data_IF_720227074642
#
_entry.id   IF_720227074642
#
_cell.length_a   1.000
_cell.length_b   1.000
_cell.length_c   1.000
_cell.angle_alpha   90.00
_cell.angle_beta   90.00
_cell.angle_gamma   90.00
#
_symmetry.space_group_name_H-M   'P 1'
#
loop_
_entity.id
_entity.type
_entity.pdbx_description
1 polymer ?
#
# COMPACT_ATOMS: atom_id res chain seq x y z
N UNK A 1 23.34 -20.84 1.31
CA UNK A 1 22.39 -18.99 1.73
C UNK A 1 21.26 -19.90 3.63
N UNK A 2 21.28 -19.00 4.04
CA UNK A 2 20.70 -19.15 5.49
C UNK A 2 19.10 -18.52 5.11
N UNK A 3 18.49 -18.63 6.22
CA UNK A 3 16.72 -18.29 5.51
C UNK A 3 16.71 -16.96 5.74
N UNK A 4 17.77 -15.69 6.12
CA UNK A 4 17.77 -14.49 6.01
C UNK A 4 18.11 -14.33 4.36
N UNK A 5 19.16 -14.77 4.43
CA UNK A 5 19.63 -14.59 2.62
C UNK A 5 18.87 -14.99 1.77
N UNK A 6 17.89 -15.84 1.89
CA UNK A 6 16.69 -16.39 1.10
C UNK A 6 15.52 -15.41 0.91
N UNK A 7 15.52 -14.90 1.92
CA UNK A 7 13.95 -14.12 2.33
C UNK A 7 14.43 -12.77 1.55
N UNK A 8 15.45 -12.67 2.02
CA UNK A 8 16.04 -10.97 1.05
C UNK A 8 16.27 -10.84 -0.17
N UNK A 9 16.64 -12.60 -0.82
CA UNK A 9 17.01 -12.56 -2.09
C UNK A 9 15.73 -12.72 -2.91
N UNK A 10 14.81 -13.47 -2.27
CA UNK A 10 13.37 -13.48 -3.02
C UNK A 10 12.55 -11.73 -2.60
N UNK A 11 12.98 -11.04 -1.86
CA UNK A 11 12.24 -9.84 -1.39
C UNK A 11 12.39 -8.89 -2.28
N UNK A 12 13.90 -9.07 -2.39
CA UNK A 12 14.13 -8.52 -4.14
C UNK A 12 13.76 -8.62 -5.11
N UNK A 13 13.77 -9.60 -5.34
CA UNK A 13 13.32 -9.94 -6.56
C UNK A 13 11.82 -9.81 -6.76
N UNK A 14 11.31 -10.68 -5.39
CA UNK A 14 9.78 -10.32 -5.95
C UNK A 14 9.25 -8.32 -6.35
N UNK A 15 10.30 -7.41 -5.37
CA UNK A 15 10.18 -5.92 -5.63
C UNK A 15 10.23 -5.87 -7.20
N UNK A 16 11.79 -6.17 -7.75
CA UNK A 16 11.85 -5.39 -9.20
C UNK A 16 10.73 -5.78 -10.34
N UNK A 17 10.16 -7.19 -9.59
CA UNK A 17 8.59 -7.56 -10.52
C UNK A 17 7.65 -7.38 -10.33
N UNK A 18 7.26 -6.56 -8.78
CA UNK A 18 6.37 -5.89 -8.60
C UNK A 18 5.48 -5.19 -9.65
N UNK A 19 5.49 -4.76 -10.27
CA UNK A 19 4.53 -3.94 -11.47
C UNK A 19 3.88 -4.82 -12.39
N UNK A 20 4.84 -6.33 -12.89
CA UNK A 20 4.20 -6.84 -13.26
C UNK A 20 2.99 -7.94 -12.91
N UNK A 21 2.23 -8.07 -13.97
CA UNK A 21 1.06 -9.28 -13.66
C UNK A 21 2.20 -10.90 -13.64
N UNK A 22 3.05 -11.08 -12.77
CA UNK A 22 3.83 -12.21 -12.46
C UNK A 22 3.57 -12.12 -10.81
N UNK A 23 3.99 -13.64 -10.85
CA UNK A 23 4.45 -14.07 -9.30
C UNK A 23 5.55 -14.34 -8.77
N UNK A 24 6.41 -13.90 -8.12
CA UNK A 24 7.48 -14.72 -7.25
C UNK A 24 7.63 -15.25 -6.34
N UNK A 25 7.89 -16.77 -6.18
CA UNK A 25 7.90 -17.63 -5.25
C UNK A 25 8.77 -18.50 -5.05
N UNK A 26 8.91 -19.07 -3.76
CA UNK A 26 9.82 -19.24 -3.49
C UNK A 26 9.53 -21.32 -3.76
N UNK A 27 7.92 -21.04 -3.42
CA UNK A 27 6.76 -22.44 -3.14
C UNK A 27 7.04 -23.06 -4.66
N UNK A 28 7.38 -24.33 -4.75
CA UNK A 28 7.55 -25.10 -6.11
C UNK A 28 5.99 -25.83 -6.53
N UNK A 29 5.06 -25.87 -5.29
CA UNK A 29 3.62 -26.17 -5.19
C UNK A 29 2.87 -25.45 -6.46
N UNK A 30 3.41 -24.04 -6.25
CA UNK A 30 2.78 -22.70 -6.80
C UNK A 30 3.19 -22.61 -8.02
N UNK A 31 4.83 -22.83 -8.16
CA UNK A 31 5.07 -23.20 -9.35
C UNK A 31 4.52 -24.24 -10.69
N UNK A 32 4.46 -25.17 -9.60
CA UNK A 32 4.05 -25.90 -10.66
C UNK A 32 2.49 -26.12 -11.07
N UNK A 33 1.73 -24.85 -10.84
CA UNK A 33 0.29 -24.99 -10.80
C UNK A 33 0.45 -24.29 -12.27
N UNK A 34 1.77 -23.32 -13.17
CA UNK A 34 1.23 -22.78 -13.82
C UNK A 34 2.05 -23.61 -15.10
N UNK A 35 1.22 -23.07 -16.64
CA UNK A 35 2.15 -23.93 -17.76
C UNK A 35 3.46 -23.98 -17.84
N UNK A 36 4.37 -24.69 -18.56
CA UNK A 36 5.95 -24.55 -18.44
C UNK A 36 5.79 -23.68 -19.33
N UNK A 37 5.07 -22.65 -20.45
CA UNK A 37 5.11 -21.52 -21.01
C UNK A 37 5.13 -20.08 -20.58
N UNK A 38 4.98 -20.22 -19.49
CA UNK A 38 4.14 -19.22 -18.40
C UNK A 38 4.76 -19.54 -17.09
N UNK A 39 5.74 -19.79 -17.37
CA UNK A 39 6.74 -20.03 -15.54
C UNK A 39 8.16 -19.96 -16.21
N UNK A 40 8.80 -19.59 -15.13
CA UNK A 40 10.29 -19.71 -15.40
C UNK A 40 10.92 -19.51 -14.15
N UNK A 41 12.05 -20.90 -13.60
CA UNK A 41 12.72 -21.30 -12.21
C UNK A 41 14.13 -20.41 -12.73
N UNK A 42 14.26 -19.74 -11.44
CA UNK A 42 16.22 -19.35 -11.32
C UNK A 42 16.55 -20.47 -10.33
N UNK A 43 17.84 -21.58 -10.90
CA UNK A 43 18.54 -22.59 -9.75
C UNK A 43 19.45 -21.32 -8.80
N UNK A 44 19.27 -20.77 -7.35
CA UNK A 44 20.56 -20.81 -6.46
C UNK A 44 21.38 -21.98 -6.11
N UNK A 45 22.47 -22.18 -6.60
CA UNK A 45 23.76 -23.09 -6.61
C UNK A 45 24.86 -22.50 -6.17
N UNK A 46 25.70 -23.98 -5.15
CA UNK A 46 27.12 -23.34 -4.97
C UNK A 46 28.42 -23.79 -6.29
N UNK A 47 27.40 -24.41 -7.31
CA UNK A 47 28.78 -24.60 -8.64
C UNK A 47 28.36 -24.12 -9.79
N UNK A 48 29.30 -23.47 -10.30
CA UNK A 48 29.17 -22.62 -11.36
C UNK A 48 29.17 -23.40 -12.98
N UNK A 49 28.92 -25.13 -12.71
CA UNK A 49 29.09 -26.43 -14.07
C UNK A 49 28.24 -25.56 -15.39
N UNK A 50 27.57 -24.81 -15.18
CA UNK A 50 26.30 -24.65 -16.10
C UNK A 50 27.08 -23.36 -16.69
N UNK A 51 27.97 -22.43 -16.33
CA UNK A 51 28.74 -21.83 -17.08
C UNK A 51 29.92 -21.47 -15.84
N UNK A 52 30.84 -21.98 -16.35
CA UNK A 52 32.55 -21.41 -15.04
C UNK A 52 32.88 -20.19 -15.20
N UNK A 53 32.95 -19.68 -14.19
CA UNK A 53 33.37 -18.87 -13.71
C UNK A 53 32.48 -17.34 -13.83
N UNK A 54 31.24 -17.31 -13.81
CA UNK A 54 30.52 -16.32 -13.88
C UNK A 54 29.63 -16.40 -12.60
N UNK A 55 28.88 -15.57 -12.56
CA UNK A 55 27.78 -14.83 -11.06
C UNK A 55 26.32 -15.61 -10.99
N UNK A 56 25.82 -15.68 -12.80
CA UNK A 56 24.71 -16.32 -12.55
C UNK A 56 24.91 -16.29 -14.44
N UNK A 57 23.75 -17.07 -14.56
CA UNK A 57 23.39 -17.51 -16.42
C UNK A 57 21.89 -17.64 -16.41
N UNK A 58 21.45 -16.93 -18.16
CA UNK A 58 20.18 -17.41 -18.68
C UNK A 58 20.24 -17.65 -19.94
N UNK A 59 19.06 -18.38 -20.44
CA UNK A 59 18.88 -17.90 -22.14
C UNK A 59 18.51 -17.18 -22.32
N UNK A 60 18.29 -16.17 -23.11
CA UNK A 60 17.35 -15.13 -23.46
C UNK A 60 16.14 -15.56 -24.04
N UNK A 61 15.18 -14.83 -24.18
CA UNK A 61 13.79 -15.08 -24.99
C UNK A 61 13.67 -16.20 -24.28
N UNK A 62 13.83 -17.18 -22.81
CA UNK A 62 13.20 -18.35 -22.59
C UNK A 62 12.17 -18.63 -21.51
N UNK A 63 11.41 -17.06 -21.53
CA UNK A 63 9.87 -17.34 -20.06
C UNK A 63 9.18 -17.92 -20.77
N UNK A 64 9.08 -17.64 -22.18
CA UNK A 64 7.63 -17.86 -22.89
C UNK A 64 7.61 -19.33 -23.43
N UNK A 65 8.94 -20.06 -23.19
CA UNK A 65 9.23 -21.46 -24.45
C UNK A 65 8.61 -22.70 -23.23
N UNK A 66 8.57 -23.75 -24.42
CA UNK A 66 8.33 -25.52 -23.31
C UNK A 66 9.49 -25.80 -22.86
N UNK A 67 11.00 -25.17 -22.91
CA UNK A 67 11.56 -25.95 -22.34
C UNK A 67 11.75 -25.64 -20.82
N UNK A 68 12.05 -26.25 -19.59
CA UNK A 68 12.25 -25.83 -18.57
C UNK A 68 13.30 -25.90 -18.05
N UNK A 69 14.36 -25.10 -18.89
CA UNK A 69 15.61 -25.06 -18.71
C UNK A 69 15.72 -23.63 -17.68
N UNK A 70 15.96 -24.18 -16.32
CA UNK A 70 16.23 -22.97 -15.47
C UNK A 70 17.03 -21.30 -16.14
N UNK A 71 17.16 -20.93 -15.53
CA UNK A 71 18.28 -19.51 -15.33
C UNK A 71 19.14 -20.23 -13.97
N UNK A 72 20.24 -19.61 -13.60
CA UNK A 72 20.92 -20.06 -12.45
C UNK A 72 21.60 -18.70 -12.02
N UNK A 73 21.64 -18.32 -10.52
CA UNK A 73 22.48 -17.91 -9.88
C UNK A 73 23.66 -18.99 -8.89
N UNK A 74 24.99 -18.49 -9.24
CA UNK A 74 26.18 -19.67 -8.93
C UNK A 74 26.65 -18.32 -7.65
N UNK A 75 26.64 -19.63 -6.26
CA UNK A 75 27.41 -18.46 -5.13
C UNK A 75 28.40 -18.79 -4.75
N UNK A 76 29.19 -20.06 -5.35
CA UNK A 76 30.43 -19.55 -5.81
C UNK A 76 31.50 -18.80 -5.78
N UNK A 77 30.93 -17.93 -6.79
CA UNK A 77 31.36 -16.72 -7.53
C UNK A 77 30.77 -15.47 -6.79
N UNK A 78 29.42 -15.38 -6.37
CA UNK A 78 28.71 -14.43 -6.06
C UNK A 78 28.96 -13.89 -3.89
N UNK A 79 29.42 -15.40 -3.61
CA UNK A 79 29.12 -15.64 -2.49
C UNK A 79 27.02 -15.74 -1.69
N UNK A 80 27.14 -15.62 -1.02
CA UNK A 80 25.94 -16.19 -0.36
C UNK A 80 24.84 -15.26 0.29
N UNK A 81 25.43 -13.59 0.40
CA UNK A 81 24.55 -12.58 0.59
C UNK A 81 23.45 -12.23 -0.21
N UNK A 82 21.86 -12.44 0.23
CA UNK A 82 20.74 -12.13 -0.40
C UNK A 82 20.92 -11.03 -0.97
N UNK A 83 21.26 -9.34 -0.93
CA UNK A 83 21.28 -8.54 -2.01
C UNK A 83 22.21 -9.23 -3.20
N UNK A 84 23.21 -9.48 -2.72
CA UNK A 84 23.99 -10.09 -4.20
C UNK A 84 22.90 -11.29 -5.31
N UNK A 85 22.34 -11.99 -4.54
CA UNK A 85 21.47 -13.08 -5.07
C UNK A 85 20.71 -12.43 -5.82
N UNK A 86 19.84 -12.22 -5.15
CA UNK A 86 18.59 -11.04 -5.27
C UNK A 86 18.94 -10.20 -6.82
N UNK A 87 19.84 -9.47 -6.47
CA UNK A 87 20.34 -9.01 -8.21
C UNK A 87 20.54 -9.88 -9.07
N UNK A 88 21.18 -10.56 -8.88
CA UNK A 88 21.21 -11.99 -9.93
C UNK A 88 20.03 -12.48 -10.77
N UNK A 89 19.64 -12.62 -9.35
CA UNK A 89 17.99 -13.47 -10.17
C UNK A 89 17.15 -12.50 -10.89
N UNK A 90 17.04 -11.09 -10.25
CA UNK A 90 16.22 -10.56 -11.38
C UNK A 90 17.17 -10.29 -12.78
N UNK A 91 18.05 -10.29 -12.60
CA UNK A 91 19.16 -10.04 -14.12
C UNK A 91 18.64 -11.05 -14.66
N UNK A 92 19.20 -12.60 -14.25
CA UNK A 92 19.10 -13.42 -14.95
C UNK A 92 17.39 -13.98 -15.56
N UNK A 93 16.20 -13.49 -14.40
CA UNK A 93 14.97 -13.43 -15.10
C UNK A 93 15.00 -12.26 -16.30
N UNK A 94 15.50 -11.53 -16.18
CA UNK A 94 15.37 -10.26 -17.09
C UNK A 94 16.31 -10.67 -18.55
N UNK A 95 16.95 -11.55 -18.53
CA UNK A 95 17.43 -12.18 -19.80
C UNK A 95 16.58 -13.20 -20.04
N UNK A 96 15.68 -14.36 -19.61
CA UNK A 96 14.32 -14.88 -19.49
C UNK A 96 13.56 -14.25 -20.44
N UNK A 97 13.36 -13.23 -20.10
CA UNK A 97 12.31 -12.11 -20.91
C UNK A 97 12.81 -11.28 -22.01
N UNK A 98 13.97 -11.60 -22.25
CA UNK A 98 14.65 -11.46 -23.85
C UNK A 98 15.98 -9.67 -23.43
N UNK A 99 15.96 -9.36 -22.34
CA UNK A 99 16.32 -8.26 -22.11
C UNK A 99 17.84 -8.79 -22.04
N UNK A 100 18.99 -7.53 -22.55
CA UNK A 100 20.05 -7.71 -22.99
C UNK A 100 21.30 -6.83 -21.47
N UNK A 101 22.45 -7.23 -21.23
CA UNK A 101 22.63 -6.12 -20.54
C UNK A 101 23.35 -4.85 -20.72
N UNK A 102 22.51 -3.83 -19.41
CA UNK A 102 22.79 -2.74 -19.70
C UNK A 102 23.92 -1.86 -19.66
N UNK A 103 24.98 -1.92 -20.77
CA UNK A 103 26.36 -1.42 -20.49
C UNK A 103 27.07 0.02 -20.54
N UNK A 104 28.16 0.28 -20.17
CA UNK A 104 28.87 1.64 -20.32
C UNK A 104 30.01 1.59 -21.17
N UNK A 105 30.07 2.82 -22.39
CA UNK A 105 31.36 2.80 -23.52
C UNK A 105 31.55 1.57 -23.46
N UNK A 106 32.91 0.86 -22.99
CA UNK A 106 33.65 -0.82 -23.56
C UNK A 106 33.04 -2.02 -22.77
N UNK A 107 32.45 -1.13 -21.46
CA UNK A 107 31.86 -2.41 -20.65
C UNK A 107 30.80 -2.81 -20.79
N UNK A 108 30.36 -4.09 -20.71
CA UNK A 108 29.52 -5.01 -21.20
C UNK A 108 28.44 -4.38 -19.46
N UNK A 109 28.88 -4.02 -18.57
CA UNK A 109 28.20 -4.15 -17.86
C UNK A 109 28.45 -2.54 -16.88
N UNK A 110 27.11 -1.94 -16.51
CA UNK A 110 27.13 -0.89 -15.90
C UNK A 110 27.16 -0.64 -14.51
N UNK A 111 27.84 -0.39 -13.81
CA UNK A 111 28.08 -0.55 -12.35
C UNK A 111 27.26 0.59 -11.25
N UNK A 112 26.23 1.24 -12.19
CA UNK A 112 25.66 2.46 -11.86
C UNK A 112 26.51 4.00 -11.58
N UNK A 113 25.69 4.76 -10.68
CA UNK A 113 26.54 5.82 -10.01
C UNK A 113 24.97 6.56 -9.20
N UNK A 114 26.34 7.45 -8.43
CA UNK A 114 25.54 7.59 -6.51
C UNK A 114 24.98 6.87 -6.33
N UNK A 115 23.83 6.51 -5.70
CA UNK A 115 22.83 5.38 -5.66
C UNK A 115 22.73 4.54 -6.19
N UNK A 116 22.66 4.62 -7.13
CA UNK A 116 21.37 3.77 -8.26
C UNK A 116 22.62 2.96 -9.38
N UNK A 117 22.00 1.97 -9.82
CA UNK A 117 21.94 0.90 -10.82
C UNK A 117 21.01 0.12 -11.89
N UNK A 118 21.85 0.44 -13.24
CA UNK A 118 20.46 -0.38 -13.75
C UNK A 118 20.55 -2.08 -13.33
N UNK A 119 19.10 -2.67 -13.46
CA UNK A 119 19.40 -4.53 -13.28
C UNK A 119 19.98 -5.30 -13.86
N UNK A 120 20.14 -4.43 -15.51
CA UNK A 120 20.03 -5.30 -16.26
C UNK A 120 21.87 -5.05 -16.69
N UNK A 121 22.71 -4.07 -15.55
CA UNK A 121 24.07 -3.95 -15.61
C UNK A 121 24.58 -4.87 -14.30
N UNK A 122 25.25 -4.10 -13.29
CA UNK A 122 26.11 -4.57 -12.09
C UNK A 122 25.81 -3.75 -10.85
N UNK A 123 24.20 -4.20 -10.31
CA UNK A 123 23.82 -3.39 -9.53
C UNK A 123 23.79 -3.27 -7.86
N UNK A 124 25.03 -4.95 -7.66
CA UNK A 124 25.21 -5.17 -6.04
C UNK A 124 25.74 -4.30 -4.97
N UNK A 125 26.14 -3.39 -5.33
CA UNK A 125 26.90 -2.33 -4.31
C UNK A 125 25.98 -0.68 -4.30
N UNK A 126 24.37 -0.50 -4.83
CA UNK A 126 23.90 -0.01 -4.88
C UNK A 126 22.57 -0.27 -3.79
N UNK A 127 22.25 0.95 -3.32
CA UNK A 127 21.13 0.94 -2.96
C UNK A 127 19.73 0.76 -4.05
N UNK A 128 19.61 1.35 -5.07
CA UNK A 128 18.59 1.43 -5.58
C UNK A 128 19.25 0.47 -7.13
N UNK A 129 18.11 -0.25 -7.27
CA UNK A 129 18.80 -0.92 -8.55
C UNK A 129 17.05 -1.18 -9.26
N UNK A 130 16.90 -0.67 -10.44
CA UNK A 130 15.59 -0.24 -11.50
C UNK A 130 15.59 -1.03 -12.81
N UNK A 131 15.10 -1.19 -13.75
CA UNK A 131 15.01 -1.61 -14.59
C UNK A 131 15.52 -0.09 -15.46
N UNK A 132 15.81 -0.38 -17.22
CA UNK A 132 16.73 1.14 -17.35
C UNK A 132 15.88 0.88 -18.55
N UNK A 133 16.56 1.92 -19.39
CA UNK A 133 16.91 2.66 -20.81
C UNK A 133 18.30 2.35 -21.04
N UNK A 134 18.98 2.56 -20.61
CA UNK A 134 20.11 3.04 -20.09
C UNK A 134 20.56 4.69 -20.99
N UNK A 135 19.49 5.25 -19.79
CA UNK A 135 19.76 7.05 -20.05
C UNK A 135 20.83 7.62 -19.96
N UNK A 136 21.12 7.06 -19.16
CA UNK A 136 23.05 7.71 -18.65
C UNK A 136 23.92 8.03 -19.80
N UNK A 137 25.00 8.57 -19.52
CA UNK A 137 25.54 9.38 -20.98
C UNK A 137 26.17 7.75 -21.75
N UNK A 138 26.76 7.49 -22.37
CA UNK A 138 27.54 6.32 -23.13
C UNK A 138 26.74 4.87 -22.90
N UNK A 139 25.52 5.03 -22.07
CA UNK A 139 24.74 3.72 -22.50
C UNK A 139 24.84 2.73 -23.42
N UNK A 140 25.47 1.33 -23.57
CA UNK A 140 25.28 0.75 -24.60
C UNK A 140 24.57 0.18 -24.88
N UNK A 141 22.73 -0.04 -24.52
CA UNK A 141 22.38 -1.04 -24.95
C UNK A 141 20.48 0.18 -24.57
N UNK A 142 19.61 0.58 -25.50
CA UNK A 142 18.75 1.12 -25.41
C UNK A 142 17.51 0.88 -25.29
N UNK A 143 17.39 -0.24 -24.93
CA UNK A 143 16.11 -1.37 -24.48
C UNK A 143 14.99 -0.46 -23.87
N UNK A 144 13.87 -0.59 -24.04
CA UNK A 144 12.28 -0.32 -23.42
C UNK A 144 12.17 -1.79 -22.12
N UNK A 145 13.15 -1.67 -21.20
CA UNK A 145 13.10 -2.81 -20.34
C UNK A 145 11.36 -3.36 -19.63
N UNK A 146 10.73 -2.35 -19.43
CA UNK A 146 9.47 -2.39 -19.30
C UNK A 146 8.62 -2.81 -20.30
N UNK A 147 8.96 -2.22 -21.30
CA UNK A 147 7.84 -2.54 -22.61
C UNK A 147 8.43 -4.25 -23.04
N UNK A 148 9.76 -4.59 -22.87
CA UNK A 148 9.76 -5.56 -23.36
C UNK A 148 9.83 -6.72 -22.31
N UNK A 149 9.88 -6.10 -21.23
CA UNK A 149 9.26 -7.25 -19.96
C UNK A 149 7.54 -7.78 -20.30
N UNK A 150 6.63 -6.82 -20.89
CA UNK A 150 5.57 -6.56 -20.80
C UNK A 150 4.96 -6.85 -22.31
N UNK A 151 5.68 -7.41 -22.73
CA UNK A 151 5.40 -7.92 -24.39
C UNK A 151 4.61 -8.63 -24.54
N UNK A 152 3.49 -8.79 -25.11
CA UNK A 152 2.85 -10.50 -25.87
C UNK A 152 3.99 -11.16 -26.27
N UNK A 153 5.12 -11.36 -26.54
CA UNK A 153 6.08 -12.41 -26.94
C UNK A 153 6.23 -12.88 -25.15
N UNK A 154 6.02 -12.16 -24.37
CA UNK A 154 6.24 -12.91 -22.83
C UNK A 154 5.35 -13.57 -22.20
N UNK A 155 3.78 -13.16 -22.52
CA UNK A 155 2.53 -13.36 -22.23
C UNK A 155 2.28 -12.35 -20.73
N UNK A 156 3.24 -11.70 -20.46
CA UNK A 156 3.31 -10.55 -19.34
C UNK A 156 2.80 -9.87 -19.49
N UNK A 157 2.21 -8.76 -18.95
CA UNK A 157 1.56 -7.64 -18.53
C UNK A 157 1.94 -6.87 -17.69
N UNK A 158 1.55 -5.70 -17.61
CA UNK A 158 1.70 -5.12 -15.90
C UNK A 158 0.60 -5.80 -15.34
N UNK A 159 0.47 -5.52 -14.14
CA UNK A 159 -0.92 -5.68 -12.94
C UNK A 159 -2.05 -5.00 -13.84
N UNK A 160 -3.27 -4.69 -12.94
CA UNK A 160 -4.15 -3.75 -13.38
C UNK A 160 -4.25 -3.14 -12.70
N UNK A 161 -4.20 -1.76 -12.99
CA UNK A 161 -4.21 -0.45 -12.31
C UNK A 161 -5.49 -0.63 -10.94
N UNK A 162 -4.63 -0.65 -9.74
CA UNK A 162 -5.42 -0.16 -8.56
C UNK A 162 -6.66 0.50 -8.41
N UNK A 163 -6.00 2.08 -8.44
CA UNK A 163 -6.85 3.35 -7.85
C UNK A 163 -7.24 4.06 -9.24
N UNK A 164 -7.25 5.08 -9.35
CA UNK A 164 -7.91 6.53 -10.38
C UNK A 164 -7.03 7.31 -10.03
N UNK A 165 -6.58 8.09 -11.18
CA UNK A 165 -6.04 8.71 -11.22
C UNK A 165 -6.61 10.15 -11.05
N UNK A 166 -7.84 10.62 -11.45
CA UNK A 166 -8.28 11.81 -11.25
C UNK A 166 -9.57 11.84 -9.74
N UNK A 167 -9.84 13.41 -9.56
CA UNK A 167 -10.49 13.42 -8.14
C UNK A 167 -12.20 12.56 -8.06
N UNK A 168 -12.54 12.38 -9.53
CA UNK A 168 -13.75 11.83 -9.74
C UNK A 168 -13.93 10.15 -9.85
N UNK A 169 -12.44 9.56 -9.76
CA UNK A 169 -12.00 8.09 -9.94
C UNK A 169 -11.24 8.23 -8.50
N UNK A 170 -10.91 8.93 -7.26
CA UNK A 170 -10.38 8.72 -6.17
C UNK A 170 -10.65 7.73 -5.57
N UNK A 171 -10.28 6.89 -5.35
CA UNK A 171 -10.28 6.03 -3.59
C UNK A 171 -10.13 6.48 -2.63
N UNK A 172 -12.09 6.52 -2.08
CA UNK A 172 -11.82 6.79 -0.68
C UNK A 172 -10.69 5.81 0.51
N UNK A 173 -9.82 6.98 1.23
CA UNK A 173 -9.45 6.26 2.67
C UNK A 173 -10.78 5.75 3.13
N UNK A 174 -9.88 4.52 3.95
CA UNK A 174 -10.40 3.64 4.18
C UNK A 174 -10.42 4.16 6.39
N UNK A 175 -10.80 4.94 6.52
CA UNK A 175 -10.97 5.44 7.78
C UNK A 175 -11.86 4.57 9.39
N UNK A 176 -11.43 3.91 10.27
CA UNK A 176 -12.03 3.58 11.58
C UNK A 176 -11.80 4.52 12.55
N UNK A 177 -12.66 5.50 13.02
CA UNK A 177 -13.21 6.18 13.78
C UNK A 177 -12.32 7.31 13.44
N UNK A 178 -10.89 7.46 13.80
CA UNK A 178 -9.83 8.71 13.51
C UNK A 178 -8.82 8.15 12.50
N UNK A 179 -8.92 6.85 12.50
CA UNK A 179 -7.37 6.12 12.58
C UNK A 179 -7.28 5.45 10.94
N UNK A 180 -6.39 6.11 10.07
CA UNK A 180 -6.12 5.29 8.89
C UNK A 180 -5.19 3.97 8.97
N UNK A 181 -5.69 2.60 8.57
CA UNK A 181 -4.38 1.59 8.23
C UNK A 181 -4.00 1.15 7.69
N UNK A 182 -2.79 1.29 7.42
CA UNK A 182 -1.87 0.53 5.99
C UNK A 182 -2.24 -0.50 5.18
N UNK A 183 -3.19 -1.48 6.50
CA UNK A 183 -3.05 -2.58 5.27
C UNK A 183 -4.89 -2.65 4.45
N UNK A 184 -5.10 -1.73 5.05
CA UNK A 184 -7.06 -1.27 4.16
C UNK A 184 -6.67 -0.22 3.09
N UNK A 185 -5.44 0.67 3.28
CA UNK A 185 -5.48 1.56 2.14
C UNK A 185 -3.63 1.51 1.29
N UNK A 186 -3.49 0.38 0.56
CA UNK A 186 -2.77 -0.11 -0.16
C UNK A 186 -2.73 -0.03 -2.32
N UNK A 187 -1.79 0.66 -2.54
CA UNK A 187 -1.62 0.44 -3.87
C UNK A 187 -0.20 0.35 -4.09
N UNK A 188 -0.36 -0.26 -5.98
CA UNK A 188 0.98 -0.65 -6.47
C UNK A 188 0.93 0.72 -7.49
N UNK A 189 2.13 1.66 -7.98
CA UNK A 189 2.30 2.24 -8.56
C UNK A 189 3.17 1.36 -9.47
N UNK A 190 1.84 1.13 -10.48
CA UNK A 190 2.53 0.04 -11.64
C UNK A 190 3.11 0.29 -13.10
N UNK A 191 3.06 1.85 -13.36
CA UNK A 191 3.50 1.94 -14.76
C UNK A 191 4.56 3.47 -14.25
N UNK A 192 4.95 3.89 -15.36
CA UNK A 192 5.54 5.35 -15.28
C UNK A 192 4.31 6.20 -15.68
N UNK A 193 4.35 7.37 -15.00
CA UNK A 193 3.24 8.10 -14.77
C UNK A 193 1.99 7.97 -14.26
N UNK A 194 1.93 6.72 -13.40
CA UNK A 194 0.80 5.87 -12.84
C UNK A 194 0.48 7.13 -11.91
N UNK A 195 -0.90 7.30 -11.22
CA UNK A 195 -0.93 8.07 -10.11
C UNK A 195 -2.22 7.30 -9.52
N UNK A 196 -2.07 7.33 -8.11
CA UNK A 196 -3.18 6.61 -7.39
C UNK A 196 -3.44 7.85 -6.29
N UNK A 197 -4.85 8.20 -6.94
CA UNK A 197 -5.58 9.49 -5.96
C UNK A 197 -6.31 9.34 -5.16
N UNK A 198 -6.33 9.08 -3.98
CA UNK A 198 -7.25 8.63 -2.74
C UNK A 198 -7.93 9.90 -2.25
N UNK A 199 -9.36 9.67 -1.72
CA UNK A 199 -10.16 10.83 -0.84
C UNK A 199 -10.15 10.81 0.29
N UNK A 200 -10.29 11.75 1.13
CA UNK A 200 -10.98 11.57 2.63
C UNK A 200 -11.04 12.82 2.91
N UNK A 201 -12.56 12.84 4.05
CA UNK A 201 -12.99 13.91 4.58
C UNK A 201 -12.37 14.36 6.55
N UNK A 202 -12.59 15.48 6.32
CA UNK A 202 -11.86 15.69 7.60
C UNK A 202 -12.85 16.74 8.53
N UNK A 203 -13.11 16.84 9.57
CA UNK A 203 -13.96 17.48 10.79
C UNK A 203 -12.69 18.92 11.21
N UNK A 204 -11.72 19.07 10.37
CA UNK A 204 -11.12 20.04 10.34
C UNK A 204 -10.06 19.18 11.80
N UNK A 205 -8.50 20.32 12.31
CA UNK A 205 -7.51 20.15 12.85
C UNK A 205 -6.17 19.54 12.04
N UNK A 206 -5.65 18.76 12.72
CA UNK A 206 -4.73 18.45 12.59
C UNK A 206 -4.39 16.81 12.29
N UNK A 207 -4.43 16.81 10.66
CA UNK A 207 -4.15 15.56 10.03
C UNK A 207 -2.67 15.31 10.05
N UNK A 208 -2.96 13.73 10.12
CA UNK A 208 -1.05 13.06 9.88
C UNK A 208 -1.52 11.84 9.06
N UNK A 209 -0.73 12.14 8.05
CA UNK A 209 -0.56 10.58 7.02
C UNK A 209 1.04 10.34 6.84
N UNK A 210 0.95 8.66 7.07
CA UNK A 210 2.39 8.30 6.56
C UNK A 210 1.77 7.38 5.59
N UNK A 211 3.25 7.64 4.23
CA UNK A 211 2.86 6.58 3.03
C UNK A 211 4.17 6.03 3.04
N UNK A 212 4.39 4.92 2.78
CA UNK A 212 5.27 3.97 3.20
C UNK A 212 5.19 3.28 1.91
N UNK A 213 6.66 2.96 1.29
CA UNK A 213 6.73 1.84 0.18
C UNK A 213 7.16 0.46 0.99
N UNK A 214 7.51 -0.07 -0.16
CA UNK A 214 8.09 -1.55 0.91
C UNK A 214 9.59 -0.88 1.79
N UNK A 215 9.36 -1.69 2.83
CA UNK A 215 10.02 -1.48 4.07
C UNK A 215 11.82 -2.01 3.82
N UNK A 216 12.39 -2.29 2.63
CA UNK A 216 13.27 -2.87 2.37
C UNK A 216 13.62 -3.07 1.23
N UNK A 217 14.59 -2.58 0.43
CA UNK A 217 14.88 -2.76 -1.03
C UNK A 217 13.74 -2.21 -1.59
N UNK A 218 13.03 -0.86 -1.78
CA UNK A 218 11.86 -0.53 -2.64
C UNK A 218 12.47 -0.32 -3.58
N UNK A 219 11.60 -0.34 -4.51
CA UNK A 219 12.25 0.01 -6.13
C UNK A 219 11.68 1.76 -6.11
N UNK A 220 10.46 2.04 -5.64
CA UNK A 220 9.29 3.21 -5.91
C UNK A 220 10.02 4.33 -5.32
N UNK A 221 10.84 5.16 -5.42
CA UNK A 221 10.68 7.04 -4.90
C UNK A 221 9.55 7.35 -4.60
N UNK A 222 8.55 7.35 -3.74
CA UNK A 222 7.66 7.97 -3.40
C UNK A 222 7.56 9.91 -3.40
N UNK A 223 6.36 10.03 -4.59
CA UNK A 223 6.00 11.77 -4.47
C UNK A 223 4.54 11.06 -4.11
N UNK A 224 4.63 12.14 -2.77
CA UNK A 224 2.81 12.45 -2.49
C UNK A 224 2.52 14.12 -2.81
N UNK A 225 0.98 14.66 -3.31
CA UNK A 225 0.48 15.06 -3.20
C UNK A 225 -0.53 15.74 -2.61
N UNK A 226 -0.64 16.40 -1.61
CA UNK A 226 -2.42 16.87 -1.33
C UNK A 226 -2.73 18.17 -1.87
N UNK A 227 -4.44 17.58 -2.13
CA UNK A 227 -4.86 18.67 -3.00
C UNK A 227 -6.32 18.89 -2.35
N UNK A 228 -7.03 20.12 -1.99
CA UNK A 228 -7.97 20.06 -1.64
C UNK A 228 -9.48 19.74 -2.52
N UNK A 229 -10.78 20.24 -1.65
CA UNK A 229 -11.85 20.00 -2.69
C UNK A 229 -11.86 20.41 -4.37
N UNK A 230 -11.00 21.34 -4.33
CA UNK A 230 -11.22 22.20 -5.65
C UNK A 230 -9.94 22.06 -6.31
N UNK A 231 -10.06 20.79 -6.35
CA UNK A 231 -8.33 20.21 -7.10
C UNK A 231 -6.86 21.31 -7.00
N UNK A 232 -6.86 22.07 -5.90
CA UNK A 232 -5.70 23.32 -5.60
C UNK A 232 -4.66 22.18 -5.08
N UNK A 233 -3.69 22.09 -5.72
CA UNK A 233 -2.11 21.70 -4.83
C UNK A 233 -2.37 22.89 -3.23
N UNK A 234 -2.16 21.83 -2.54
CA UNK A 234 -2.03 22.03 -1.24
C UNK A 234 -0.04 22.36 -0.65
N UNK A 235 0.50 21.11 -1.33
CA UNK A 235 1.53 20.70 -0.90
C UNK A 235 2.11 19.52 -1.84
N UNK A 236 3.54 19.42 -1.73
CA UNK A 236 4.32 18.02 -2.36
C UNK A 236 5.26 17.75 -1.14
N UNK A 237 5.52 16.22 -0.98
CA UNK A 237 6.21 15.90 -0.60
C UNK A 237 6.85 14.73 -0.95
N UNK A 238 8.04 14.16 -0.81
CA UNK A 238 9.07 13.63 -1.98
C UNK A 238 9.93 13.16 -0.62
N UNK A 239 9.72 11.02 -1.02
CA UNK A 239 10.70 10.50 -0.12
C UNK A 239 12.26 10.79 -0.41
N UNK A 240 13.17 10.41 0.44
CA UNK A 240 14.74 10.30 0.66
C UNK A 240 15.08 9.32 -0.85
N UNK A 241 16.00 9.72 -1.65
CA UNK A 241 16.34 9.40 -2.77
C UNK A 241 17.73 8.42 -2.10
N UNK A 242 18.19 8.32 -1.21
CA UNK A 242 18.94 7.34 -0.13
C UNK A 242 18.58 6.19 0.21
N UNK A 243 17.66 6.44 0.44
CA UNK A 243 16.70 5.26 1.10
C UNK A 243 15.12 5.55 0.71
N UNK A 244 15.06 4.64 -0.30
CA UNK A 244 13.39 4.97 -0.47
C UNK A 244 12.89 3.80 0.04
N UNK A 245 13.05 3.11 1.21
CA UNK A 245 12.48 2.64 2.22
C UNK A 245 11.55 3.73 3.32
N UNK A 246 12.04 4.87 3.96
CA UNK A 246 11.44 6.20 4.42
C UNK A 246 10.35 6.58 4.05
N UNK A 247 9.65 6.17 4.97
CA UNK A 247 8.14 6.95 4.54
C UNK A 247 7.76 8.40 4.63
N UNK A 248 7.30 9.00 3.60
CA UNK A 248 6.81 10.51 3.34
C UNK A 248 5.63 10.72 4.49
N UNK A 249 6.11 11.55 5.56
CA UNK A 249 5.06 12.09 6.87
C UNK A 249 3.90 13.18 6.35
N UNK A 250 3.16 13.42 6.20
CA UNK A 250 2.47 14.65 6.16
C UNK A 250 1.48 15.17 7.60
N UNK A 251 2.01 15.78 8.17
CA UNK A 251 1.38 16.40 9.20
C UNK A 251 0.90 17.96 8.79
N UNK A 252 0.01 18.61 8.80
CA UNK A 252 -0.72 19.42 8.68
C UNK A 252 -2.01 19.59 9.20
N UNK A 253 -2.66 20.99 9.43
CA UNK A 253 -3.99 21.69 10.34
C UNK A 253 -4.62 21.93 8.60
N UNK A 254 -5.41 20.95 9.02
CA UNK A 254 -6.58 20.88 7.40
C UNK A 254 -7.77 21.84 8.18
N UNK A 255 -8.54 22.93 7.29
CA UNK A 255 -10.28 23.11 7.73
C UNK A 255 -10.73 21.65 7.72
N UNK A 256 -12.34 22.00 7.88
CA UNK A 256 -13.16 21.15 7.99
C UNK A 256 -13.11 20.85 6.58
N UNK A 257 -13.75 19.83 5.69
CA UNK A 257 -13.50 19.50 3.84
C UNK A 257 -13.57 17.91 4.12
N UNK A 258 -13.35 17.99 2.02
CA UNK A 258 -12.77 16.91 1.21
C UNK A 258 -11.30 17.21 0.85
N UNK A 259 -10.58 16.48 0.96
CA UNK A 259 -9.55 16.54 0.02
C UNK A 259 -8.69 15.18 -0.39
N UNK A 260 -7.60 15.07 -1.16
CA UNK A 260 -7.16 14.41 -1.83
C UNK A 260 -5.55 13.86 -1.70
N UNK A 261 -5.66 12.72 -1.74
CA UNK A 261 -4.03 12.57 -1.30
C UNK A 261 -3.33 11.65 -3.08
N UNK A 262 -2.36 12.13 -3.62
CA UNK A 262 -2.11 11.30 -4.90
C UNK A 262 -0.78 10.65 -4.97
N UNK A 263 -0.90 9.76 -4.77
CA UNK A 263 0.87 8.73 -4.79
C UNK A 263 1.18 8.56 -6.23
N UNK A 264 2.72 8.81 -6.40
CA UNK A 264 3.41 8.21 -7.51
C UNK A 264 4.33 8.47 -7.15
N UNK A 265 5.68 7.53 -8.48
CA UNK A 265 7.19 7.33 -8.91
C UNK A 265 7.59 9.02 -9.31
N UNK A 266 8.73 9.00 -8.62
CA UNK A 266 9.49 10.13 -8.93
C UNK A 266 11.20 9.63 -9.23
N UNK A 267 11.88 10.39 -10.27
CA UNK A 267 13.20 10.12 -10.40
C UNK A 267 14.17 11.09 -9.18
N UNK A 268 15.29 10.73 -9.44
CA UNK A 268 16.33 11.97 -8.96
C UNK A 268 17.33 12.29 -9.66
N UNK A 269 17.46 13.54 -9.55
CA UNK A 269 18.53 14.50 -10.46
C UNK A 269 18.47 14.28 -11.63
N UNK A 270 19.11 13.61 -12.76
CA UNK A 270 19.66 13.26 -13.94
C UNK A 270 19.49 12.08 -13.99
N UNK A 271 19.71 11.55 -15.67
CA UNK A 271 19.66 10.59 -16.03
C UNK A 271 21.41 9.98 -15.51
N UNK A 272 21.82 11.23 -15.61
CA UNK A 272 24.03 10.93 -15.15
C UNK A 272 24.39 11.43 -14.01
N UNK A 273 23.14 11.65 -12.93
CA UNK A 273 23.85 12.03 -11.42
C UNK A 273 22.31 11.34 -10.92
N UNK A 274 21.68 10.29 -11.22
CA UNK A 274 21.03 9.55 -10.25
C UNK A 274 19.98 8.76 -11.19
N UNK A 275 18.47 8.75 -11.85
CA UNK A 275 18.12 8.60 -12.27
C UNK A 275 16.47 9.27 -12.87
N UNK A 276 16.01 8.92 -13.61
CA UNK A 276 14.45 8.75 -14.18
C UNK A 276 13.33 8.24 -13.62
N UNK A 277 12.21 8.56 -13.60
CA UNK A 277 10.93 8.25 -13.11
C UNK A 277 10.68 7.07 -13.70
N UNK A 278 11.07 6.32 -14.82
CA UNK A 278 10.85 5.16 -15.67
C UNK A 278 10.41 4.07 -14.79
N UNK A 279 10.84 4.08 -14.06
CA UNK A 279 11.15 1.90 -13.09
C UNK A 279 11.14 2.64 -11.83
N UNK A 280 10.84 3.29 -11.17
CA UNK A 280 10.09 4.40 -10.17
C UNK A 280 8.66 3.93 -9.55
N UNK A 281 8.50 1.82 -9.25
CA UNK A 281 7.42 1.85 -9.04
C UNK A 281 7.56 1.03 -8.23
N UNK A 282 6.50 0.55 -7.90
CA UNK A 282 6.61 -0.25 -6.25
C UNK A 282 4.93 -0.36 -5.66
N UNK A 283 5.09 -1.13 -4.53
CA UNK A 283 3.75 -0.79 -4.09
C UNK A 283 4.04 0.03 -2.51
N UNK A 284 3.01 0.60 -2.10
CA UNK A 284 3.38 1.47 -1.23
C UNK A 284 1.50 1.59 0.24
N UNK A 285 1.96 1.68 1.19
CA UNK A 285 0.71 1.95 2.19
C UNK A 285 0.18 3.48 2.25
N UNK A 286 -0.74 3.54 3.07
CA UNK A 286 -1.31 4.71 3.53
C UNK A 286 -1.60 4.42 4.57
N UNK A 287 -0.65 5.17 5.85
CA UNK A 287 -1.78 5.03 7.62
C UNK A 287 -1.81 6.44 8.34
N UNK A 288 -2.11 6.39 9.26
CA UNK A 288 -2.34 7.68 10.06
C UNK A 288 -3.61 8.11 10.58
N UNK A 289 -3.94 9.30 11.05
CA UNK A 289 -4.51 9.85 11.65
C UNK A 289 -5.53 11.00 10.89
N UNK A 290 -6.93 11.00 10.87
CA UNK A 290 -7.55 12.04 10.33
C UNK A 290 -8.80 12.52 11.37
N UNK A 291 -8.93 13.57 12.03
CA UNK A 291 -9.64 14.08 13.00
C UNK A 291 -11.15 14.00 12.21
N UNK A 292 -11.84 13.02 12.64
CA UNK A 292 -13.04 13.19 12.03
C UNK A 292 -14.27 13.83 13.52
N UNK A 293 -15.46 14.23 12.83
CA UNK A 293 -16.24 14.41 13.93
C UNK A 293 -16.88 12.95 14.12
N UNK A 294 -16.27 12.06 14.89
CA UNK A 294 -16.96 11.16 15.99
C UNK A 294 -17.93 11.83 16.52
N UNK A 295 -19.28 11.45 16.80
CA UNK A 295 -19.98 11.96 17.91
C UNK A 295 -19.17 12.32 19.41
N UNK A 296 -18.76 13.68 19.72
CA UNK A 296 -18.15 13.07 20.44
C UNK A 296 -18.84 12.81 22.08
N UNK A 297 -18.39 11.53 22.51
CA UNK A 297 -18.74 10.86 23.78
C UNK A 297 -18.26 11.76 24.69
N UNK A 298 -18.37 13.00 24.51
CA UNK A 298 -17.72 14.37 25.56
C UNK A 298 -18.28 13.40 27.12
N UNK A 299 -17.56 12.88 27.79
CA UNK A 299 -17.67 12.39 29.17
C UNK A 299 -18.99 12.47 29.77
N UNK A 300 -19.09 10.55 30.09
CA UNK A 300 -20.01 10.49 31.14
C UNK A 300 -20.17 11.62 32.72
N UNK A 301 -21.30 11.85 33.02
CA UNK A 301 -21.38 12.47 34.12
C UNK A 301 -21.35 13.95 34.50
N UNK A 302 -22.20 14.96 33.72
CA UNK A 302 -22.68 16.26 34.51
C UNK A 302 -24.27 15.77 33.97
N UNK A 303 -24.99 15.83 34.75
CA UNK A 303 -26.53 16.12 34.42
C UNK A 303 -27.31 14.50 34.38
N UNK A 304 -27.24 13.13 35.50
CA UNK A 304 -28.72 12.96 35.46
C UNK A 304 -29.56 14.18 35.48
N UNK A 305 -30.25 14.19 34.48
CA UNK A 305 -31.56 14.80 34.55
C UNK A 305 -32.32 13.65 35.11
N UNK A 306 -32.80 13.77 36.40
CA UNK A 306 -32.99 12.42 37.08
C UNK A 306 -34.32 11.41 36.89
N UNK A 307 -35.13 12.62 35.37
CA UNK A 307 -36.13 12.71 34.74
C UNK A 307 -35.99 11.64 33.68
N UNK A 308 -35.02 10.94 33.32
CA UNK A 308 -35.23 9.96 31.86
C UNK A 308 -34.11 8.66 32.55
N UNK A 309 -34.65 7.50 32.81
CA UNK A 309 -34.19 6.07 32.79
C UNK A 309 -34.27 5.17 31.69
N UNK A 310 -33.63 4.79 31.52
CA UNK A 310 -33.34 3.33 30.46
C UNK A 310 -33.26 1.80 31.25
N UNK A 311 -33.74 0.70 31.23
CA UNK A 311 -33.82 -0.07 31.87
C UNK A 311 -34.63 -1.60 31.01
N UNK A 312 -34.36 -2.71 31.71
CA UNK A 312 -33.68 -2.64 32.74
C UNK A 312 -31.54 -2.74 32.34
N UNK A 313 -31.15 -2.37 32.72
CA UNK A 313 -29.74 -2.67 32.39
C UNK A 313 -28.54 -3.86 33.16
N UNK A 314 -28.11 -4.47 32.97
CA UNK A 314 -28.39 -4.93 31.66
C UNK A 314 -29.73 -5.53 30.98
N UNK A 315 -29.48 -5.10 29.64
CA UNK A 315 -30.83 -5.70 28.57
C UNK A 315 -30.98 -6.82 28.35
N UNK A 316 -31.68 -7.84 27.79
CA UNK A 316 -31.73 -9.09 27.37
C UNK A 316 -32.64 -8.83 25.99
N UNK A 317 -34.46 -8.75 26.03
CA UNK A 317 -34.55 -8.81 25.21
C UNK A 317 -35.64 -7.32 24.51
N UNK A 318 -35.70 -6.45 25.71
CA UNK A 318 -36.43 -5.11 25.19
C UNK A 318 -35.57 -3.83 26.26
N UNK A 319 -35.47 -3.14 25.76
CA UNK A 319 -35.54 -1.96 26.73
C UNK A 319 -36.35 -1.01 26.60
N UNK A 320 -36.58 -0.47 27.53
CA UNK A 320 -37.64 0.71 28.34
C UNK A 320 -36.68 2.01 28.39
N UNK A 321 -37.28 2.78 27.86
CA UNK A 321 -36.86 4.32 28.05
C UNK A 321 -38.02 5.10 28.72
N UNK A 322 -37.94 6.24 29.70
CA UNK A 322 -38.47 6.49 30.40
C UNK A 322 -38.17 7.76 30.77
N UNK A 323 -39.32 8.90 30.55
CA UNK A 323 -39.22 9.96 30.67
C UNK A 323 -40.29 10.87 31.94
N UNK A 324 -40.17 11.48 32.72
CA UNK A 324 -40.69 12.55 33.18
C UNK A 324 -40.99 13.78 32.96
N UNK A 325 -41.09 14.41 31.61
CA UNK A 325 -41.11 15.46 30.78
C UNK A 325 -41.67 15.33 29.68
N UNK A 326 -42.93 16.14 29.51
CA UNK A 326 -43.93 15.93 28.32
C UNK A 326 -43.08 16.28 26.72
N UNK A 327 -41.88 16.30 27.03
CA UNK A 327 -41.07 17.43 26.00
C UNK A 327 -40.79 15.65 24.93
N UNK A 328 -40.35 16.10 23.75
CA UNK A 328 -40.42 15.77 22.39
C UNK A 328 -38.75 15.32 22.23
N UNK A 329 -38.59 14.03 22.26
CA UNK A 329 -37.24 13.39 22.28
C UNK A 329 -36.78 12.62 21.31
N UNK A 330 -35.80 12.89 20.46
CA UNK A 330 -35.14 12.14 19.35
C UNK A 330 -34.08 11.08 20.46
N UNK A 331 -34.08 10.13 19.89
CA UNK A 331 -33.24 8.58 20.27
C UNK A 331 -32.68 8.05 19.22
N UNK A 332 -31.55 7.78 20.09
CA UNK A 332 -30.05 6.82 18.82
C UNK A 332 -29.43 6.00 19.90
N UNK A 333 -29.36 5.08 19.14
CA UNK A 333 -28.90 3.84 19.66
C UNK A 333 -27.20 3.66 19.20
N UNK A 334 -26.17 3.46 19.71
CA UNK A 334 -24.70 3.11 18.68
C UNK A 334 -24.71 1.93 19.34
N UNK A 335 -23.39 0.89 18.80
CA UNK A 335 -22.88 -0.24 19.15
C UNK A 335 -21.54 0.46 19.84
N UNK A 336 -20.74 -0.24 20.27
CA UNK A 336 -19.07 0.32 21.12
C UNK A 336 -18.34 0.77 19.81
N UNK A 337 -18.47 0.57 18.84
CA UNK A 337 -17.52 0.84 17.51
C UNK A 337 -18.44 2.78 17.16
N UNK A 338 -19.78 2.95 17.69
CA UNK A 338 -20.12 4.77 17.97
C UNK A 338 -20.73 4.42 16.26
N UNK A 339 -21.20 3.10 15.52
CA UNK A 339 -22.01 2.80 14.25
C UNK A 339 -23.70 2.95 15.05
N UNK A 340 -24.27 3.96 14.28
CA UNK A 340 -25.69 4.27 14.89
C UNK A 340 -26.54 2.99 14.59
N UNK A 341 -27.46 1.92 14.96
CA UNK A 341 -27.96 1.05 14.51
C UNK A 341 -29.31 0.83 15.18
N UNK A 342 -30.12 2.08 15.81
CA UNK A 342 -31.50 2.77 15.89
C UNK A 342 -31.53 3.78 16.30
N UNK A 343 -32.72 4.56 15.37
CA UNK A 343 -33.40 5.97 15.75
C UNK A 343 -34.47 5.98 15.62
N UNK A 344 -35.32 6.76 16.56
CA UNK A 344 -36.67 6.55 16.56
C UNK A 344 -36.67 8.16 17.46
N UNK A 345 -38.34 8.45 17.97
CA UNK A 345 -38.99 9.53 18.59
C UNK A 345 -39.31 8.77 19.79
N UNK A 346 -39.03 9.87 20.66
CA UNK A 346 -40.09 9.36 22.20
C UNK A 346 -41.20 10.47 22.03
N UNK A 347 -42.61 10.04 21.83
CA UNK A 347 -43.84 11.07 21.67
C UNK A 347 -44.51 10.74 22.56
N UNK A 348 -44.34 9.75 23.81
CA UNK A 348 -44.84 9.67 25.16
C UNK A 348 -44.28 9.46 25.85
N UNK A 349 -44.33 9.64 27.55
CA UNK A 349 -43.81 9.49 28.56
C UNK A 349 -42.47 8.30 28.49
N UNK A 350 -42.73 7.13 28.04
CA UNK A 350 -42.10 6.23 27.87
C UNK A 350 -41.94 5.71 26.42
N UNK A 351 -41.37 4.59 26.12
CA UNK A 351 -40.93 3.69 24.48
C UNK A 351 -40.17 2.37 25.37
N UNK A 352 -40.79 1.51 24.49
CA UNK A 352 -40.08 -0.01 24.41
C UNK A 352 -39.90 -0.02 23.33
N UNK A 353 -37.77 -0.74 23.62
CA UNK A 353 -37.06 -0.70 22.12
C UNK A 353 -36.75 -2.61 22.00
N UNK A 354 -36.94 -3.35 21.38
CA UNK A 354 -36.69 -4.46 21.11
C UNK A 354 -35.02 -4.60 20.80
N UNK A 355 -34.86 -5.51 21.47
CA UNK A 355 -33.35 -5.70 21.99
C UNK A 355 -32.68 -6.85 21.37
N UNK A 356 -33.62 -8.03 21.62
CA UNK A 356 -33.40 -9.55 21.45
C UNK A 356 -32.51 -10.02 20.16
N UNK A 357 -32.94 -8.89 19.13
CA UNK A 357 -32.01 -9.60 18.06
C UNK A 357 -30.35 -8.47 17.97
N UNK A 358 -30.35 -8.12 18.92
CA UNK A 358 -28.73 -7.47 19.08
C UNK A 358 -28.06 -8.01 19.59
N UNK A 359 -26.49 -7.86 19.29
CA UNK A 359 -25.14 -9.02 19.96
C UNK A 359 -24.92 -8.21 21.03
N UNK A 360 -24.58 -9.36 21.80
CA UNK A 360 -23.97 -8.89 23.39
C UNK A 360 -23.17 -7.87 23.06
N UNK A 361 -23.07 -7.10 23.93
CA UNK A 361 -22.32 -5.99 24.30
C UNK A 361 -22.75 -4.70 24.64
N UNK A 362 -21.69 -3.83 24.72
CA UNK A 362 -22.07 -2.19 25.19
C UNK A 362 -22.95 -1.59 23.96
N UNK A 363 -23.75 -0.99 24.51
CA UNK A 363 -24.21 0.04 23.59
C UNK A 363 -24.56 1.64 24.44
N UNK A 364 -24.91 2.64 23.08
CA UNK A 364 -25.10 3.75 24.19
C UNK A 364 -26.51 4.18 22.93
N UNK A 365 -26.31 4.94 24.12
CA UNK A 365 -28.27 5.48 23.95
C UNK A 365 -27.98 7.18 24.00
N UNK A 366 -28.47 8.10 23.27
CA UNK A 366 -27.79 9.22 22.95
C UNK A 366 -29.44 9.59 23.25
N UNK A 367 -30.17 10.48 23.74
CA UNK A 367 -31.49 11.18 23.99
C UNK A 367 -31.15 12.59 23.40
N UNK A 368 -31.67 13.39 22.42
CA UNK A 368 -31.85 14.80 22.40
C UNK A 368 -32.94 15.23 22.25
N UNK A 369 -33.79 16.68 23.26
CA UNK A 369 -34.77 16.90 23.45
C UNK A 369 -34.64 18.18 22.36
N UNK A 370 -35.97 18.03 21.61
CA UNK A 370 -36.23 18.74 20.09
C UNK A 370 -36.50 20.06 20.20
N UNK A 371 -36.58 20.30 21.56
CA UNK A 371 -36.92 21.80 22.12
C UNK A 371 -35.40 22.91 22.15
N UNK A 372 -34.99 22.05 23.01
CA UNK A 372 -34.29 22.91 23.90
C UNK A 372 -32.40 22.13 23.22
N UNK A 373 -32.66 21.31 22.20
CA UNK A 373 -31.37 20.48 21.80
C UNK A 373 -30.39 19.90 23.14
N UNK A 374 -30.71 19.80 23.83
CA UNK A 374 -29.83 18.95 24.61
C UNK A 374 -29.59 17.77 24.60
N UNK A 375 -28.89 17.13 24.55
CA UNK A 375 -28.24 15.96 24.89
C UNK A 375 -28.27 14.95 26.02
N UNK A 376 -28.53 13.91 26.44
CA UNK A 376 -28.33 13.14 27.50
C UNK A 376 -27.33 11.67 26.89
N UNK A 377 -26.29 10.87 27.18
CA UNK A 377 -26.23 9.37 26.75
C UNK A 377 -26.06 8.84 27.98
N UNK A 378 -26.37 7.85 27.83
CA UNK A 378 -26.24 6.56 28.74
C UNK A 378 -25.74 5.43 28.29
N UNK A 379 -25.04 4.36 29.24
CA UNK A 379 -24.76 3.34 28.70
C UNK A 379 -25.18 2.40 28.89
N UNK A 380 -25.57 1.35 27.98
CA UNK A 380 -26.70 -0.06 28.37
C UNK A 380 -25.94 -1.39 27.71
N UNK A 381 -25.61 -2.13 29.07
CA UNK A 381 -24.91 -3.72 28.47
C UNK A 381 -26.45 -4.63 28.09
N UNK A 382 -26.11 -5.27 26.63
CA UNK A 382 -26.74 -6.41 25.98
C UNK A 382 -25.99 -7.59 26.65
N UNK A 383 -26.60 -8.13 27.27
CA UNK A 383 -26.61 -9.81 27.84
C UNK A 383 -26.68 -10.83 26.14
#
# INVERSE_FOLDING_TARGET
MNSDEILEAWEITAEDFRAFNLNVTTNEAVFNTYPQNKRRRCVVTTTDTAYPGGAGFALVNNFSSFSDLPCWAFTSGAGTYGKYIGEILSHEFGHTLGLRHDGQNQYTYYSGHGNWAPIMGAGYYRNVTQWSKAEYTNGTNHQDDLAIITSIANGVGYRVDDHGNTSATATPLVVSGQQVSGSQNQGVIGYTDDIDLFSFTTSGGNVKLNIQATERHSNLLLKVDLYNEKNTLMGTYTGDPRNLSIPISINTALNPGKYYVAVSGIGEGTPDTGYTSYSSLGIYSISGFIPSSAPFLTAIDKHQDHKIRGYPNPVIDELTIETESNDHFDIQISNSSGLMIYQTALTSNYLKIPFSDKPAGLYLITIRNRTTQKENTFKIIKK
#
